data_IF_560792499189
#
_entry.id   IF_560792499189
#
_cell.length_a   1.000
_cell.length_b   1.000
_cell.length_c   1.000
_cell.angle_alpha   90.00
_cell.angle_beta   90.00
_cell.angle_gamma   90.00
#
_symmetry.space_group_name_H-M   'P 1'
#
loop_
_entity.id
_entity.type
_entity.pdbx_description
1 polymer ?
#
# COMPACT_ATOMS: atom_id res chain seq x y z
N UNK A 1 15.83 -24.31 5.87
CA UNK A 1 14.16 -24.07 6.07
C UNK A 1 13.36 -24.24 4.41
N UNK A 2 12.74 -24.78 4.59
CA UNK A 2 11.83 -25.26 3.38
C UNK A 2 10.69 -23.56 3.69
N UNK A 3 10.65 -22.66 2.46
CA UNK A 3 9.80 -22.04 2.84
C UNK A 3 8.49 -22.24 1.21
N UNK A 4 7.48 -22.98 2.14
CA UNK A 4 6.40 -23.59 1.38
C UNK A 4 5.16 -22.15 0.69
N UNK A 5 4.64 -22.55 -0.26
CA UNK A 5 4.10 -21.72 -1.01
C UNK A 5 2.80 -21.39 0.09
N UNK A 6 1.88 -22.58 0.64
CA UNK A 6 1.01 -22.50 1.71
C UNK A 6 0.99 -21.61 2.74
N UNK A 7 2.62 -21.12 3.34
CA UNK A 7 2.42 -20.29 4.46
C UNK A 7 2.49 -18.53 3.52
N UNK A 8 2.48 -18.20 2.28
CA UNK A 8 2.84 -16.64 1.66
C UNK A 8 0.99 -16.36 1.81
N UNK A 9 1.00 -15.06 1.71
CA UNK A 9 0.17 -14.68 1.32
C UNK A 9 -0.19 -14.26 -0.23
N UNK A 10 -1.70 -13.54 -0.38
CA UNK A 10 -1.66 -13.42 -1.67
C UNK A 10 -0.98 -12.43 -2.25
N UNK A 11 -0.05 -11.07 -1.77
CA UNK A 11 0.98 -10.50 -2.21
C UNK A 11 2.40 -10.94 -2.78
N UNK A 12 2.70 -12.11 -1.36
CA UNK A 12 3.65 -12.35 -1.92
C UNK A 12 4.23 -13.67 -2.53
N UNK A 13 2.72 -14.23 -3.04
CA UNK A 13 2.72 -15.02 -4.05
C UNK A 13 2.54 -14.23 -5.79
N UNK A 14 2.34 -13.27 -5.47
CA UNK A 14 2.34 -12.44 -6.43
C UNK A 14 3.83 -12.14 -7.27
N UNK A 15 4.01 -11.47 -6.03
CA UNK A 15 5.66 -10.91 -6.57
C UNK A 15 6.44 -12.18 -6.41
N UNK A 16 6.35 -13.18 -6.09
CA UNK A 16 7.25 -14.93 -6.40
C UNK A 16 6.96 -14.77 -7.84
N UNK A 17 5.78 -15.11 -8.31
CA UNK A 17 5.14 -15.36 -9.86
C UNK A 17 5.88 -14.24 -10.50
N UNK A 18 5.80 -12.79 -10.34
CA UNK A 18 6.38 -12.02 -10.76
C UNK A 18 8.12 -11.67 -11.42
N UNK A 19 8.55 -12.37 -10.19
CA UNK A 19 9.92 -12.51 -10.14
C UNK A 19 10.67 -13.72 -10.71
N UNK A 20 9.76 -14.83 -10.65
CA UNK A 20 9.90 -16.43 -11.54
C UNK A 20 9.81 -16.04 -12.95
N UNK A 21 8.92 -14.99 -13.63
CA UNK A 21 8.88 -14.90 -15.06
C UNK A 21 9.89 -13.77 -15.39
N UNK A 22 10.54 -12.97 -14.58
CA UNK A 22 11.61 -12.10 -14.34
C UNK A 22 12.84 -12.52 -14.79
N UNK A 23 13.00 -14.00 -13.88
CA UNK A 23 14.17 -14.53 -13.94
C UNK A 23 14.03 -16.18 -15.08
N UNK A 24 12.73 -16.31 -15.35
CA UNK A 24 12.83 -17.18 -16.90
C UNK A 24 13.16 -16.40 -18.17
N UNK A 25 12.55 -15.06 -18.12
CA UNK A 25 13.08 -13.94 -19.19
C UNK A 25 14.65 -14.29 -19.63
N UNK A 26 15.03 -13.77 -18.18
CA UNK A 26 16.61 -13.82 -17.87
C UNK A 26 17.46 -14.80 -18.33
N UNK A 27 17.26 -15.87 -18.17
CA UNK A 27 17.77 -17.40 -18.28
C UNK A 27 17.28 -17.76 -19.61
N UNK A 28 16.12 -17.34 -20.81
CA UNK A 28 15.78 -17.54 -21.94
C UNK A 28 15.07 -19.11 -21.49
N UNK A 29 14.63 -19.49 -20.30
CA UNK A 29 13.98 -21.07 -20.13
C UNK A 29 12.94 -21.11 -19.20
N UNK A 30 12.21 -21.66 -18.50
CA UNK A 30 11.80 -21.91 -17.47
C UNK A 30 12.56 -22.24 -16.27
N UNK A 31 12.82 -21.40 -14.53
CA UNK A 31 13.49 -21.73 -13.79
C UNK A 31 12.82 -22.19 -12.91
N UNK A 32 11.74 -22.26 -13.09
CA UNK A 32 10.94 -23.66 -12.12
C UNK A 32 10.46 -22.78 -10.85
N UNK A 33 9.70 -23.44 -10.04
CA UNK A 33 8.67 -22.60 -8.87
C UNK A 33 9.97 -22.63 -7.98
N UNK A 34 10.40 -23.58 -7.44
CA UNK A 34 11.15 -24.07 -6.38
C UNK A 34 12.37 -23.22 -6.22
N UNK A 35 13.04 -23.33 -7.45
CA UNK A 35 13.80 -22.11 -7.95
C UNK A 35 13.70 -20.54 -7.56
N UNK A 36 12.84 -20.23 -8.43
CA UNK A 36 12.03 -18.66 -7.93
C UNK A 36 11.90 -18.52 -6.39
N UNK A 37 10.95 -19.50 -5.86
CA UNK A 37 10.74 -19.19 -4.59
C UNK A 37 12.11 -18.85 -3.51
N UNK A 38 13.53 -19.92 -3.73
CA UNK A 38 14.27 -19.89 -2.73
C UNK A 38 15.42 -18.50 -3.19
N UNK A 39 15.37 -18.37 -4.43
CA UNK A 39 15.88 -16.85 -4.86
C UNK A 39 15.37 -15.40 -4.57
N UNK A 40 14.46 -15.65 -4.59
CA UNK A 40 13.24 -14.74 -3.73
C UNK A 40 13.53 -14.73 -2.30
N UNK A 41 13.22 -15.72 -1.55
CA UNK A 41 13.43 -15.12 -0.19
C UNK A 41 14.74 -15.18 -0.03
N UNK A 42 15.88 -15.60 -0.63
CA UNK A 42 17.83 -15.50 -0.34
C UNK A 42 17.91 -14.18 -0.68
N UNK A 43 17.23 -13.00 -1.74
CA UNK A 43 17.83 -12.21 -2.57
C UNK A 43 17.04 -11.10 -2.51
N UNK A 44 15.75 -11.46 -2.40
CA UNK A 44 14.57 -10.48 -3.26
C UNK A 44 13.52 -9.45 -2.04
N UNK A 45 13.41 -10.98 -1.23
CA UNK A 45 12.17 -10.67 -0.23
C UNK A 45 12.60 -9.69 0.81
N UNK A 46 13.36 -9.22 0.99
CA UNK A 46 13.96 -8.40 2.55
C UNK A 46 13.65 -7.03 1.61
N UNK A 47 13.77 -6.50 0.01
CA UNK A 47 13.89 -5.43 -0.28
C UNK A 47 12.54 -4.89 -0.77
N UNK A 48 12.01 -6.46 -1.35
CA UNK A 48 10.52 -6.28 -1.63
C UNK A 48 9.51 -5.67 -0.59
N UNK A 49 9.18 -6.36 0.71
CA UNK A 49 8.59 -6.23 1.82
C UNK A 49 8.76 -4.48 2.25
N UNK A 50 9.99 -3.97 2.63
CA UNK A 50 10.48 -2.62 2.34
C UNK A 50 10.00 -1.74 1.55
N UNK A 51 9.79 -2.11 0.03
CA UNK A 51 9.02 -1.61 -0.80
C UNK A 51 7.65 -1.05 -0.61
N UNK A 52 7.11 -2.38 -0.32
CA UNK A 52 5.91 -2.61 -0.33
C UNK A 52 5.34 -1.89 1.02
N UNK A 53 6.01 -1.97 2.51
CA UNK A 53 5.79 -1.35 3.44
C UNK A 53 5.59 0.11 3.48
N UNK A 54 6.65 0.56 2.71
CA UNK A 54 6.62 1.96 1.55
C UNK A 54 5.51 2.23 1.07
N UNK A 55 5.38 1.95 0.22
CA UNK A 55 4.21 1.73 -0.79
C UNK A 55 2.47 1.89 -0.09
N UNK A 56 2.33 1.06 0.87
CA UNK A 56 1.13 0.95 1.43
C UNK A 56 0.97 2.00 2.66
N UNK A 57 1.79 2.78 3.02
CA UNK A 57 1.67 4.00 3.73
C UNK A 57 2.07 4.92 3.36
N UNK A 58 2.74 5.24 2.06
CA UNK A 58 1.97 6.30 1.53
C UNK A 58 0.85 6.73 0.86
N UNK A 59 0.08 5.20 0.37
CA UNK A 59 -0.90 4.97 0.49
C UNK A 59 -2.13 5.05 1.09
N UNK A 60 -2.04 4.80 2.47
CA UNK A 60 -2.71 4.91 3.83
C UNK A 60 -2.39 6.85 4.23
N UNK A 61 -1.78 7.18 3.82
CA UNK A 61 -1.21 8.69 4.06
C UNK A 61 -2.12 9.63 3.57
N UNK A 62 -2.43 9.66 2.00
CA UNK A 62 -2.97 10.14 0.94
C UNK A 62 -4.16 10.13 1.36
N UNK A 63 -4.84 8.97 1.78
CA UNK A 63 -6.18 8.82 2.00
C UNK A 63 -6.55 8.64 3.08
N UNK A 64 -5.26 9.22 4.52
CA UNK A 64 -5.99 10.47 5.66
C UNK A 64 -6.08 11.67 5.01
N UNK A 65 -5.28 11.95 4.19
CA UNK A 65 -5.10 13.54 3.86
C UNK A 65 -6.50 14.00 3.31
N UNK A 66 -6.91 12.99 2.15
CA UNK A 66 -8.06 13.18 1.63
C UNK A 66 -9.46 13.27 2.56
N UNK A 67 -9.11 12.21 3.41
CA UNK A 67 -10.32 12.51 4.87
C UNK A 67 -9.93 13.59 5.15
N UNK A 68 -9.15 14.44 5.86
CA UNK A 68 -8.60 15.28 6.50
C UNK A 68 -9.65 16.41 5.50
N UNK A 69 -9.48 16.72 3.92
CA UNK A 69 -9.75 17.21 3.59
C UNK A 69 -11.61 17.65 3.92
N UNK A 70 -11.89 16.25 2.97
CA UNK A 70 -13.51 16.13 3.43
C UNK A 70 -14.09 16.36 4.69
N UNK A 71 -13.37 16.36 6.11
CA UNK A 71 -13.21 16.59 7.17
C UNK A 71 -13.71 17.84 7.47
N UNK A 72 -12.57 18.62 7.14
CA UNK A 72 -12.19 20.62 7.23
C UNK A 72 -13.39 20.52 6.00
N UNK A 73 -14.23 20.21 5.27
CA UNK A 73 -15.23 21.19 4.32
C UNK A 73 -16.63 20.49 5.14
N UNK A 74 -16.74 19.67 5.37
CA UNK A 74 -18.00 19.27 6.49
C UNK A 74 -18.16 19.82 8.16
N UNK A 75 -16.86 20.50 8.46
CA UNK A 75 -16.79 20.78 9.60
C UNK A 75 -17.06 22.71 9.29
N UNK A 76 -16.42 23.12 8.13
CA UNK A 76 -15.83 24.60 7.57
C UNK A 76 -15.17 24.53 8.93
N UNK A 77 -13.96 24.32 8.87
CA UNK A 77 -12.79 25.07 9.72
C UNK A 77 -11.66 23.70 9.14
N UNK A 78 -10.56 24.33 9.59
CA UNK A 78 -9.35 23.54 9.18
C UNK A 78 -9.29 22.68 10.31
N UNK A 79 -8.60 20.97 10.56
CA UNK A 79 -8.88 20.04 11.08
C UNK A 79 -6.75 19.46 10.48
N UNK A 80 -6.41 18.77 11.75
CA UNK A 80 -5.28 18.55 11.78
C UNK A 80 -5.40 17.32 11.42
N UNK A 81 -4.15 16.41 10.86
CA UNK A 81 -3.96 15.37 10.86
C UNK A 81 -4.11 14.42 11.41
N UNK A 82 -3.82 14.53 12.88
CA UNK A 82 -4.12 13.61 13.30
C UNK A 82 -5.55 13.39 14.18
N UNK A 83 -6.60 15.09 14.03
CA UNK A 83 -7.56 14.96 14.30
C UNK A 83 -8.34 13.82 13.04
N UNK A 84 -8.09 13.97 11.86
CA UNK A 84 -8.68 13.42 10.90
C UNK A 84 -8.58 11.77 10.70
N UNK A 85 -6.83 11.52 11.30
CA UNK A 85 -6.64 9.96 11.44
C UNK A 85 -7.74 9.20 12.43
N UNK A 86 -7.62 9.91 13.27
CA UNK A 86 -8.84 9.69 14.66
C UNK A 86 -10.20 9.13 13.85
N UNK A 87 -10.67 10.30 13.74
CA UNK A 87 -11.84 10.51 13.05
C UNK A 87 -12.09 8.91 11.65
N UNK A 88 -11.25 9.09 10.77
CA UNK A 88 -10.97 8.38 9.98
C UNK A 88 -10.98 6.69 10.46
N UNK A 89 -10.65 6.58 11.44
CA UNK A 89 -10.30 5.19 12.32
C UNK A 89 -11.99 4.77 12.91
N UNK A 90 -11.98 5.79 13.45
CA UNK A 90 -13.66 5.81 14.49
C UNK A 90 -14.16 6.04 13.49
N UNK A 91 -14.64 6.30 12.51
CA UNK A 91 -15.68 6.55 11.79
C UNK A 91 -15.88 5.31 10.44
N UNK A 92 -15.03 4.21 10.87
CA UNK A 92 -15.01 3.09 10.04
C UNK A 92 -14.62 3.04 8.69
N UNK A 93 -14.33 4.25 8.41
CA UNK A 93 -13.63 4.71 6.45
C UNK A 93 -11.97 4.09 6.65
N UNK A 94 -11.32 3.32 7.45
CA UNK A 94 -10.30 2.87 7.80
C UNK A 94 -10.36 1.81 7.36
N UNK A 95 -11.88 0.87 7.97
CA UNK A 95 -12.00 -0.32 7.51
C UNK A 95 -12.66 -0.77 5.85
N UNK A 96 -13.12 0.11 5.40
CA UNK A 96 -14.04 0.64 4.29
C UNK A 96 -12.75 0.62 3.27
N UNK A 97 -11.33 1.35 3.59
CA UNK A 97 -10.27 1.41 2.41
C UNK A 97 -9.75 0.69 2.56
N UNK A 98 -9.70 -0.60 3.62
CA UNK A 98 -8.74 -1.74 3.70
C UNK A 98 -9.19 -2.92 2.79
N UNK A 99 -10.89 -2.93 2.84
CA UNK A 99 -11.71 -4.07 2.46
C UNK A 99 -11.62 -3.62 1.11
N UNK A 100 -10.82 -2.71 0.09
CA UNK A 100 -11.58 -1.75 -0.86
C UNK A 100 -13.25 -1.25 -0.95
N UNK A 101 -13.86 -1.58 0.33
CA UNK A 101 -15.23 -0.91 0.09
C UNK A 101 -15.37 0.82 0.21
N UNK A 102 -14.72 1.52 0.29
CA UNK A 102 -14.47 2.42 0.86
C UNK A 102 -15.41 3.66 -0.43
N UNK A 103 -16.21 4.23 0.87
CA UNK A 103 -17.15 5.50 0.06
C UNK A 103 -16.47 6.38 -0.86
N UNK A 104 -14.72 6.68 -0.88
CA UNK A 104 -14.01 7.91 -2.15
C UNK A 104 -13.77 6.72 -3.21
N UNK A 105 -14.54 5.80 -3.28
CA UNK A 105 -13.96 4.95 -4.65
C UNK A 105 -14.57 5.59 -5.54
N UNK A 106 -16.00 6.11 -5.67
CA UNK A 106 -16.46 7.24 -7.24
C UNK A 106 -15.83 8.20 -7.28
N UNK A 107 -15.00 9.16 -5.77
CA UNK A 107 -14.75 10.53 -6.23
C UNK A 107 -13.27 10.82 -6.56
N UNK A 108 -13.13 10.61 -8.42
CA UNK A 108 -12.28 11.40 -9.36
C UNK A 108 -11.69 13.22 -8.93
N UNK A 109 -12.72 13.52 -7.99
CA UNK A 109 -11.46 14.58 -7.34
C UNK A 109 -10.46 14.44 -6.46
N UNK A 110 -9.64 14.45 -7.32
CA UNK A 110 -8.45 14.85 -5.91
C UNK A 110 -8.28 15.83 -5.43
N UNK A 111 -7.88 16.19 -4.34
CA UNK A 111 -7.86 17.41 -4.04
C UNK A 111 -6.35 17.53 -4.92
N UNK A 112 -6.29 19.38 -5.26
CA UNK A 112 -5.31 19.74 -5.96
C UNK A 112 -3.91 19.51 -4.72
N UNK A 113 -2.58 19.09 -5.26
CA UNK A 113 -1.78 18.68 -4.86
C UNK A 113 -1.19 20.16 -3.62
N UNK A 114 -1.32 19.73 -2.94
CA UNK A 114 -1.04 20.86 -1.37
C UNK A 114 0.08 21.29 -1.46
N UNK A 115 0.49 22.72 -1.60
CA UNK A 115 2.11 22.82 -1.62
C UNK A 115 2.79 22.18 -0.56
N UNK A 116 4.16 22.18 -0.09
CA UNK A 116 4.98 21.88 0.20
C UNK A 116 5.51 21.97 1.67
N UNK A 117 4.56 23.20 1.94
CA UNK A 117 4.29 23.83 3.36
C UNK A 117 3.60 23.04 4.27
N UNK A 118 2.56 22.40 3.68
CA UNK A 118 1.68 21.54 4.45
C UNK A 118 2.58 20.68 5.13
N UNK A 119 3.33 20.13 4.72
CA UNK A 119 4.26 18.89 4.95
C UNK A 119 5.24 18.69 6.24
N UNK A 120 5.66 19.79 6.69
CA UNK A 120 6.05 20.23 7.89
C UNK A 120 5.20 21.22 8.96
N UNK A 121 4.34 21.25 9.04
CA UNK A 121 3.28 21.43 10.03
C UNK A 121 2.93 19.56 11.32
N UNK A 122 3.50 19.45 12.29
CA UNK A 122 3.83 18.73 13.05
C UNK A 122 4.12 17.50 13.40
#
# INVERSE_FOLDING_TARGET
MQNSMEQLNFEEINAILDHKWYLSEKECRDVGMEYAINDFFRNHAASWRKKKMEQDYHLQKEEILRHKWYLSEKLRREVSTTEAALDWVSSGYAEHWRNKTGPYKDRETKPEPLSQTDLNSD
#
